data_IF_726011827078
#
_entry.id   IF_726011827078
#
_cell.length_a   1.000
_cell.length_b   1.000
_cell.length_c   1.000
_cell.angle_alpha   90.00
_cell.angle_beta   90.00
_cell.angle_gamma   90.00
#
_symmetry.space_group_name_H-M   'P 1'
#
loop_
_entity.id
_entity.type
_entity.pdbx_description
1 polymer ?
#
# COMPACT_ATOMS: atom_id res chain seq x y z
N UNK A 1 -6.93 8.78 46.87
CA UNK A 1 -6.78 7.51 46.56
C UNK A 1 -6.82 7.37 45.01
N UNK A 2 -7.31 8.22 44.27
CA UNK A 2 -7.30 8.86 42.66
C UNK A 2 -6.12 8.44 41.81
N UNK A 3 -4.95 9.02 42.89
CA UNK A 3 -3.64 8.68 42.01
C UNK A 3 -3.19 7.61 41.52
N UNK A 4 -3.54 6.44 42.19
CA UNK A 4 -2.97 4.99 42.26
C UNK A 4 -3.89 4.21 40.48
N UNK A 5 -5.16 4.43 41.15
CA UNK A 5 -5.79 4.07 40.24
C UNK A 5 -5.82 4.60 38.81
N UNK A 6 -5.52 5.97 38.61
CA UNK A 6 -5.40 6.14 36.93
C UNK A 6 -3.95 6.13 36.95
N UNK A 7 -2.77 6.07 37.68
CA UNK A 7 -1.80 5.36 37.22
C UNK A 7 -1.64 3.78 36.73
N UNK A 8 -2.23 2.95 37.24
CA UNK A 8 -2.35 1.36 37.00
C UNK A 8 -3.54 1.63 35.62
N UNK A 9 -4.46 2.17 35.17
CA UNK A 9 -5.01 2.15 34.49
C UNK A 9 -4.51 2.87 33.29
N UNK A 10 -3.66 3.81 33.15
CA UNK A 10 -2.84 4.23 32.43
C UNK A 10 -2.09 3.24 31.75
N UNK A 11 -0.87 2.58 32.51
CA UNK A 11 -0.29 1.46 32.33
C UNK A 11 -1.14 0.42 31.65
N UNK A 12 -2.20 0.03 32.35
CA UNK A 12 -3.01 -0.87 31.76
C UNK A 12 -3.19 -0.69 30.45
N UNK A 13 -3.82 0.05 29.63
CA UNK A 13 -4.37 0.68 28.57
C UNK A 13 -2.81 1.25 27.60
N UNK A 14 -1.57 1.59 28.23
CA UNK A 14 -0.69 1.75 27.04
C UNK A 14 -0.50 0.20 26.97
N UNK A 15 -0.71 -0.98 27.69
CA UNK A 15 -0.39 -2.59 27.57
C UNK A 15 -1.16 -3.24 26.45
N UNK A 16 -2.02 -2.48 26.71
CA UNK A 16 -3.57 -3.09 26.15
C UNK A 16 -2.94 -2.38 24.71
N UNK A 17 -2.67 -1.31 24.45
CA UNK A 17 -2.35 -0.72 22.41
C UNK A 17 -1.05 -1.55 22.27
N UNK A 18 0.03 -1.59 23.12
CA UNK A 18 1.26 -2.14 22.73
C UNK A 18 0.73 -3.93 22.07
N UNK A 19 0.13 -4.59 22.91
CA UNK A 19 -0.59 -5.65 22.69
C UNK A 19 -1.65 -6.30 21.37
N UNK A 20 -2.58 -4.93 21.21
CA UNK A 20 -3.51 -5.46 20.32
C UNK A 20 -3.04 -5.37 18.91
N UNK A 21 -1.66 -4.53 18.11
CA UNK A 21 -1.38 -4.88 17.33
C UNK A 21 -0.92 -6.45 16.79
N UNK A 22 0.02 -6.79 17.97
CA UNK A 22 0.74 -8.26 18.07
C UNK A 22 -0.72 -9.12 17.88
N UNK A 23 -1.64 -9.12 19.12
CA UNK A 23 -2.48 -10.55 18.78
C UNK A 23 -3.34 -10.14 17.48
N UNK A 24 -3.48 -9.13 17.08
CA UNK A 24 -4.58 -8.75 15.75
C UNK A 24 -3.25 -9.56 14.64
N UNK A 25 -2.11 -9.57 14.77
CA UNK A 25 -1.41 -10.30 13.43
C UNK A 25 -1.27 -11.65 13.78
N UNK A 26 -1.50 -12.07 14.98
CA UNK A 26 -1.30 -13.81 15.37
C UNK A 26 -2.60 -14.15 14.48
N UNK A 27 -3.79 -13.73 15.11
CA UNK A 27 -5.11 -13.93 14.68
C UNK A 27 -5.19 -14.09 13.33
N UNK A 28 -4.81 -12.89 12.42
CA UNK A 28 -4.93 -13.02 11.14
C UNK A 28 -4.02 -13.75 10.53
N UNK A 29 -2.91 -13.83 10.86
CA UNK A 29 -2.20 -15.04 10.03
C UNK A 29 -2.49 -16.06 10.58
N UNK A 30 -3.43 -16.89 12.03
CA UNK A 30 -3.92 -18.29 12.00
C UNK A 30 -5.17 -18.25 11.46
N UNK A 31 -5.60 -17.07 10.79
CA UNK A 31 -7.00 -17.45 10.75
C UNK A 31 -6.50 -17.55 9.18
N UNK A 32 -5.56 -17.13 8.00
CA UNK A 32 -5.43 -17.55 6.72
C UNK A 32 -4.94 -19.20 6.60
N UNK A 33 -4.19 -19.56 7.77
CA UNK A 33 -3.14 -20.67 7.53
C UNK A 33 -4.67 -21.70 7.76
N UNK A 34 -5.36 -21.26 8.01
CA UNK A 34 -6.58 -22.57 8.51
C UNK A 34 -7.43 -22.57 7.41
N UNK A 35 -7.54 -21.80 6.91
CA UNK A 35 -8.49 -21.45 5.82
C UNK A 35 -7.67 -21.52 4.52
N UNK A 36 -6.37 -21.91 4.33
CA UNK A 36 -5.56 -22.59 3.50
C UNK A 36 -5.76 -23.90 3.07
N UNK A 37 -5.46 -24.67 4.45
CA UNK A 37 -5.44 -25.81 5.42
C UNK A 37 -6.82 -26.78 5.05
N UNK A 38 -7.61 -25.70 5.25
CA UNK A 38 -8.94 -26.28 4.61
C UNK A 38 -9.33 -26.41 3.16
N UNK A 39 -9.09 -25.55 2.99
CA UNK A 39 -9.16 -25.80 1.43
C UNK A 39 -8.39 -26.73 0.55
N UNK A 40 -7.02 -27.31 0.96
CA UNK A 40 -6.52 -28.55 0.79
C UNK A 40 -6.11 -29.49 1.41
N UNK A 41 -7.18 -29.82 2.36
CA UNK A 41 -7.34 -30.61 3.00
C UNK A 41 -8.36 -31.83 2.43
N UNK A 42 -8.77 -31.65 1.30
CA UNK A 42 -8.97 -33.13 0.34
C UNK A 42 -7.85 -33.38 -0.56
N UNK A 43 -7.01 -32.35 -0.49
CA UNK A 43 -5.49 -32.73 -1.70
C UNK A 43 -4.93 -33.40 -0.97
N UNK A 44 -4.69 -33.04 0.14
CA UNK A 44 -3.69 -33.78 0.97
C UNK A 44 -4.11 -35.12 1.44
N UNK A 45 -5.47 -35.32 1.86
CA UNK A 45 -5.83 -36.54 2.10
C UNK A 45 -5.44 -37.62 1.26
N UNK A 46 -5.95 -37.26 -0.09
CA UNK A 46 -5.12 -37.72 -1.35
C UNK A 46 -3.97 -37.64 -2.00
N UNK A 47 -3.05 -37.60 -1.39
CA UNK A 47 -1.43 -37.43 -1.95
C UNK A 47 -1.39 -38.30 -0.35
N UNK A 48 -1.34 -38.14 0.62
CA UNK A 48 -0.56 -37.84 2.14
C UNK A 48 -1.18 -38.72 3.26
N UNK A 49 -2.33 -39.09 2.73
CA UNK A 49 -3.34 -39.98 4.27
C UNK A 49 -2.88 -39.47 5.60
N UNK A 50 -2.23 -38.64 6.20
CA UNK A 50 -2.04 -38.09 7.33
C UNK A 50 -1.89 -36.68 7.41
N UNK A 51 -2.76 -35.98 8.38
CA UNK A 51 -2.90 -34.59 8.42
C UNK A 51 -1.27 -34.40 9.27
N UNK A 52 -0.40 -33.46 8.34
CA UNK A 52 0.80 -33.09 9.37
C UNK A 52 0.61 -31.61 9.40
N UNK A 53 0.67 -31.48 10.98
CA UNK A 53 0.71 -29.83 11.01
C UNK A 53 1.82 -29.60 10.93
N UNK A 54 1.36 -27.87 9.99
CA UNK A 54 2.38 -27.08 9.33
C UNK A 54 2.04 -26.89 7.68
N UNK A 55 1.78 -28.03 6.84
CA UNK A 55 1.42 -27.88 6.00
C UNK A 55 0.69 -26.93 5.24
N UNK A 56 0.01 -26.12 5.91
CA UNK A 56 -0.76 -25.12 5.28
C UNK A 56 0.14 -23.65 5.18
N UNK A 57 0.96 -23.87 6.15
CA UNK A 57 2.22 -22.69 5.70
C UNK A 57 2.95 -22.44 4.47
N UNK A 58 3.41 -23.98 4.85
CA UNK A 58 4.57 -24.08 2.96
C UNK A 58 3.28 -24.47 1.77
N UNK A 59 2.12 -24.34 1.66
CA UNK A 59 1.19 -24.11 0.71
C UNK A 59 0.78 -23.33 0.56
N UNK A 60 0.89 -22.34 1.57
CA UNK A 60 0.00 -21.09 1.39
C UNK A 60 1.24 -20.22 0.77
N UNK A 61 2.75 -20.64 1.01
CA UNK A 61 3.61 -20.07 0.15
C UNK A 61 4.29 -20.20 -1.71
N UNK A 62 3.57 -21.58 -1.33
CA UNK A 62 3.66 -22.24 -2.88
C UNK A 62 2.18 -21.93 -3.79
N UNK A 63 1.69 -21.84 -2.88
CA UNK A 63 -0.13 -20.76 -3.67
C UNK A 63 0.36 -19.35 -4.21
N UNK A 64 1.16 -18.63 -2.86
CA UNK A 64 1.49 -17.46 -3.44
C UNK A 64 2.55 -17.39 -4.60
N UNK A 65 3.21 -18.16 -4.66
CA UNK A 65 4.14 -18.13 -5.77
C UNK A 65 3.83 -18.66 -6.84
N UNK A 66 3.10 -19.84 -7.30
CA UNK A 66 2.65 -19.86 -8.06
C UNK A 66 1.65 -18.74 -8.79
N UNK A 67 0.97 -18.41 -8.32
CA UNK A 67 -0.06 -17.17 -8.29
C UNK A 67 0.61 -16.24 -9.18
N UNK A 68 1.97 -16.11 -8.20
CA UNK A 68 2.57 -14.56 -9.07
C UNK A 68 3.52 -15.20 -10.08
N UNK A 69 3.72 -16.45 -10.55
CA UNK A 69 4.20 -17.02 -11.87
C UNK A 69 3.17 -16.89 -12.84
N UNK A 70 1.63 -17.44 -12.33
CA UNK A 70 1.11 -17.14 -13.08
C UNK A 70 -0.09 -15.56 -13.61
N UNK A 71 0.68 -14.88 -12.79
CA UNK A 71 0.44 -13.56 -12.78
C UNK A 71 1.30 -12.28 -13.92
N UNK A 72 2.99 -13.22 -13.69
CA UNK A 72 3.81 -12.71 -14.90
C UNK A 72 3.59 -13.33 -16.55
N UNK A 73 2.54 -14.74 -16.70
CA UNK A 73 2.10 -15.13 -18.07
C UNK A 73 1.00 -14.28 -18.80
N UNK A 74 1.14 -13.90 -20.11
CA UNK A 74 -0.09 -13.57 -20.85
C UNK A 74 -1.49 -14.66 -20.59
N UNK A 75 -1.30 -15.79 -20.45
CA UNK A 75 -2.60 -16.57 -19.99
C UNK A 75 -3.14 -16.23 -18.49
N UNK A 76 -2.14 -16.05 -17.45
CA UNK A 76 -2.64 -15.79 -16.14
C UNK A 76 -3.13 -14.58 -16.28
N UNK A 77 -2.86 -13.83 -16.79
CA UNK A 77 -3.13 -12.55 -16.62
C UNK A 77 -4.84 -12.16 -17.81
N UNK A 78 -5.02 -13.05 -18.75
CA UNK A 78 -5.77 -13.04 -18.75
C UNK A 78 -7.25 -13.87 -17.98
N UNK A 79 -6.50 -14.86 -17.22
CA UNK A 79 -7.71 -15.30 -16.03
C UNK A 79 -7.75 -14.35 -15.25
N UNK A 80 -6.78 -13.83 -14.74
CA UNK A 80 -7.23 -12.91 -13.57
C UNK A 80 -7.82 -11.27 -14.11
N UNK A 81 -7.98 -11.31 -15.10
CA UNK A 81 -8.70 -10.44 -15.61
C UNK A 81 -10.12 -10.79 -15.70
N UNK A 82 -10.85 -12.04 -16.09
CA UNK A 82 -11.70 -12.43 -16.25
C UNK A 82 -12.58 -12.69 -14.86
N UNK A 83 -11.71 -13.41 -13.60
CA UNK A 83 -12.03 -13.14 -11.95
C UNK A 83 -12.35 -11.62 -11.94
N UNK A 84 -12.01 -10.65 -12.11
CA UNK A 84 -11.96 -8.92 -11.90
C UNK A 84 -13.53 -8.78 -12.49
N UNK A 85 -13.32 -9.33 -13.62
CA UNK A 85 -14.72 -9.01 -14.29
C UNK A 85 -15.85 -9.35 -13.87
N UNK A 86 -15.47 -10.75 -13.24
CA UNK A 86 -16.62 -11.39 -12.61
C UNK A 86 -17.22 -10.73 -11.02
N UNK A 87 -16.18 -10.36 -10.11
CA UNK A 87 -16.29 -9.24 -8.81
C UNK A 87 -17.12 -7.67 -9.65
N UNK A 88 -16.91 -7.19 -10.60
CA UNK A 88 -17.11 -6.33 -11.03
C UNK A 88 -18.55 -6.25 -11.79
N UNK A 89 -19.02 -7.65 -12.30
CA UNK A 89 -20.49 -7.49 -12.07
C UNK A 89 -21.56 -7.67 -10.58
N UNK A 90 -20.68 -8.02 -10.08
CA UNK A 90 -21.70 -8.11 -8.46
C UNK A 90 -21.42 -6.48 -8.09
N UNK A 91 -22.77 -6.11 -7.75
CA UNK A 91 -22.85 -4.55 -7.16
C UNK A 91 -22.37 -3.96 -6.01
N UNK A 92 -22.55 -5.41 -5.10
CA UNK A 92 -22.30 -4.68 -3.69
C UNK A 92 -20.91 -5.64 -3.68
N UNK A 93 -20.27 -6.01 -4.78
CA UNK A 93 -19.04 -6.88 -3.99
C UNK A 93 -17.79 -5.87 -5.05
N UNK A 94 -18.52 -5.12 -5.76
CA UNK A 94 -17.61 -4.45 -7.40
C UNK A 94 -17.28 -2.62 -5.98
N UNK A 95 -17.77 -2.29 -4.96
CA UNK A 95 -17.24 -1.00 -4.59
C UNK A 95 -15.93 -2.07 -3.23
N UNK A 96 -16.48 -2.94 -2.78
CA UNK A 96 -15.08 -3.34 -2.05
C UNK A 96 -13.65 -4.02 -2.43
N UNK A 97 -14.30 -4.31 -3.84
CA UNK A 97 -13.00 -5.33 -4.47
C UNK A 97 -12.54 -3.94 -5.37
N UNK A 98 -12.76 -3.26 -5.65
CA UNK A 98 -11.93 -2.00 -6.37
C UNK A 98 -11.56 -0.92 -5.49
N UNK A 99 -11.85 -0.73 -4.30
CA UNK A 99 -11.55 -0.28 -3.25
C UNK A 99 -10.22 -0.70 -3.08
N UNK A 100 -10.10 -2.00 -2.10
CA UNK A 100 -8.98 -2.73 -2.05
C UNK A 100 -7.82 -2.95 -3.41
N UNK A 101 -8.78 -3.07 -4.46
CA UNK A 101 -7.39 -3.43 -5.64
C UNK A 101 -6.74 -1.99 -5.94
N UNK A 102 -7.30 -0.80 -5.92
CA UNK A 102 -6.89 0.51 -5.99
C UNK A 102 -6.06 1.07 -4.48
N UNK A 103 -6.05 0.13 -3.37
CA UNK A 103 -5.05 0.37 -2.73
C UNK A 103 -3.70 -0.90 -2.53
N UNK A 104 -4.09 -1.95 -3.55
CA UNK A 104 -3.18 -2.59 -3.81
C UNK A 104 -2.49 -2.20 -4.96
N UNK A 105 -2.39 -1.79 -5.62
CA UNK A 105 -2.03 -1.26 -7.41
C UNK A 105 -1.10 -0.28 -7.14
N UNK A 106 -1.57 0.81 -5.73
CA UNK A 106 -0.86 1.99 -5.71
C UNK A 106 0.04 1.54 -4.70
N UNK A 107 0.71 0.62 -4.13
CA UNK A 107 1.44 -0.16 -3.59
C UNK A 107 2.34 -0.94 -4.46
N UNK A 108 1.99 -1.56 -5.32
CA UNK A 108 2.69 -2.23 -6.43
C UNK A 108 3.97 -1.44 -7.51
N UNK A 109 4.72 -2.46 -7.54
CA UNK A 109 5.91 -2.24 -8.04
C UNK A 109 6.28 -2.07 -9.31
N UNK A 110 5.29 -3.09 -10.17
CA UNK A 110 5.63 -3.43 -11.01
C UNK A 110 4.38 -2.11 -12.19
N UNK A 111 3.33 -1.63 -11.74
CA UNK A 111 2.76 -0.46 -12.26
C UNK A 111 2.85 0.86 -12.68
N UNK A 112 4.31 0.54 -13.56
CA UNK A 112 4.84 1.47 -13.52
C UNK A 112 3.97 3.46 -13.92
N UNK A 113 2.88 3.10 -14.50
CA UNK A 113 2.32 3.86 -15.02
C UNK A 113 0.81 4.32 -14.28
N UNK A 114 0.96 3.60 -13.07
CA UNK A 114 -0.34 3.78 -12.17
C UNK A 114 0.03 3.81 -10.47
N UNK A 115 0.96 3.54 -10.17
CA UNK A 115 1.69 3.36 -8.42
C UNK A 115 2.46 4.82 -8.47
N UNK A 116 2.58 5.06 -7.12
CA UNK A 116 3.52 6.01 -6.89
C UNK A 116 5.01 5.93 -7.41
N UNK A 117 5.43 6.99 -8.14
CA UNK A 117 7.10 6.64 -8.38
C UNK A 117 7.95 7.26 -7.48
N UNK A 118 8.07 8.12 -6.82
CA UNK A 118 8.38 8.54 -5.89
C UNK A 118 8.09 9.17 -5.03
N UNK A 119 8.59 9.01 -3.75
CA UNK A 119 8.24 9.97 -2.16
C UNK A 119 9.15 11.64 -2.83
N UNK A 120 8.29 12.27 -2.74
CA UNK A 120 9.07 14.15 -3.08
C UNK A 120 8.09 15.60 -2.14
N UNK A 121 9.16 16.32 -2.14
CA UNK A 121 8.46 17.42 -1.03
C UNK A 121 8.57 18.34 -1.99
N UNK A 122 7.29 18.80 -1.86
CA UNK A 122 6.67 19.95 -3.04
C UNK A 122 6.58 21.55 -2.31
N UNK A 123 7.05 22.81 -2.81
CA UNK A 123 6.38 23.45 -2.33
C UNK A 123 4.56 23.90 -2.25
N UNK A 124 4.12 23.83 -1.27
CA UNK A 124 2.70 23.82 -1.51
C UNK A 124 2.00 24.01 0.09
N UNK A 125 0.66 25.08 -0.21
CA UNK A 125 -0.15 25.84 -0.80
C UNK A 125 0.09 26.85 -1.51
N UNK A 126 1.19 27.51 -0.31
CA UNK A 126 2.25 28.94 -0.69
C UNK A 126 3.85 28.56 -1.00
N UNK A 127 4.42 29.93 -1.11
CA UNK A 127 5.80 29.79 -1.30
C UNK A 127 6.55 30.09 0.36
N UNK A 128 7.01 29.30 0.74
CA UNK A 128 7.94 29.03 1.84
C UNK A 128 7.08 28.10 2.74
N UNK A 129 5.81 27.31 2.13
CA UNK A 129 5.81 26.21 2.55
C UNK A 129 5.39 25.07 2.11
N UNK A 130 6.19 23.90 2.70
CA UNK A 130 6.43 22.40 2.04
C UNK A 130 5.66 21.14 2.33
N UNK A 131 5.14 20.51 1.74
CA UNK A 131 4.29 19.38 1.46
C UNK A 131 5.17 17.96 1.19
N UNK A 132 4.70 17.29 2.15
CA UNK A 132 5.40 15.67 1.43
C UNK A 132 4.34 15.58 0.74
N UNK A 133 4.83 14.76 -0.66
CA UNK A 133 3.73 14.08 -1.86
C UNK A 133 4.16 12.96 -2.26
N UNK A 134 3.48 12.48 -3.23
CA UNK A 134 3.80 10.99 -3.92
C UNK A 134 3.62 11.44 -5.51
N UNK A 135 4.97 11.72 -5.97
CA UNK A 135 5.11 11.55 -7.94
C UNK A 135 4.38 10.45 -8.70
N UNK A 136 2.99 10.79 -8.92
CA UNK A 136 2.16 9.61 -9.75
C UNK A 136 2.72 9.77 -11.01
N UNK A 137 2.20 11.04 -11.63
CA UNK A 137 2.86 10.96 -13.16
C UNK A 137 3.58 11.84 -13.63
N UNK A 138 4.40 11.99 -14.66
CA UNK A 138 5.52 12.87 -15.33
C UNK A 138 4.02 13.32 -16.22
N UNK A 139 3.83 14.61 -17.02
CA UNK A 139 3.01 15.15 -17.93
C UNK A 139 3.38 16.19 -18.53
N UNK A 140 3.66 16.15 -19.67
CA UNK A 140 3.94 16.72 -20.92
C UNK A 140 2.79 17.48 -21.77
N UNK A 141 2.44 19.11 -20.97
CA UNK A 141 1.37 19.89 -21.39
C UNK A 141 2.08 20.46 -22.69
N UNK A 142 1.40 20.09 -24.18
CA UNK A 142 2.20 20.90 -25.34
C UNK A 142 0.49 22.07 -25.44
N UNK A 143 1.50 23.44 -25.34
CA UNK A 143 0.76 24.54 -25.65
C UNK A 143 0.53 24.40 -27.00
N UNK A 144 -0.63 25.16 -27.35
CA UNK A 144 -1.25 25.14 -29.03
C UNK A 144 0.01 25.75 -29.73
N UNK A 145 0.54 25.60 -31.13
CA UNK A 145 1.23 26.07 -32.36
C UNK A 145 2.27 27.39 -31.76
N UNK A 146 3.07 27.57 -31.22
CA UNK A 146 3.74 28.59 -30.93
C UNK A 146 5.00 28.58 -29.70
N UNK A 147 5.10 26.87 -28.89
CA UNK A 147 6.61 26.63 -28.65
C UNK A 147 6.37 27.49 -26.84
N UNK A 148 6.75 25.99 -26.32
CA UNK A 148 7.00 25.32 -25.17
C UNK A 148 6.46 24.20 -24.34
N UNK A 149 6.75 23.37 -24.37
CA UNK A 149 6.74 21.76 -23.84
C UNK A 149 6.59 22.70 -22.59
N UNK A 150 5.88 22.39 -21.66
CA UNK A 150 5.55 22.37 -20.19
C UNK A 150 5.80 20.93 -19.40
N UNK A 151 6.99 20.62 -18.51
CA UNK A 151 6.76 19.41 -18.37
C UNK A 151 6.55 19.57 -16.90
N UNK A 152 4.93 19.26 -16.71
CA UNK A 152 4.93 19.37 -15.48
C UNK A 152 4.76 17.78 -14.65
N UNK A 153 4.62 17.92 -13.27
CA UNK A 153 4.72 16.55 -12.16
C UNK A 153 3.65 16.66 -11.52
N UNK A 154 3.02 15.62 -11.96
CA UNK A 154 1.87 15.52 -10.95
C UNK A 154 1.73 14.73 -9.50
N UNK A 155 1.89 15.95 -8.59
CA UNK A 155 1.87 15.27 -6.73
C UNK A 155 0.58 14.96 -6.69
N UNK A 156 0.57 14.01 -5.78
CA UNK A 156 -0.15 13.66 -5.09
C UNK A 156 -0.05 14.04 -3.64
N UNK A 157 -0.78 15.10 -3.13
CA UNK A 157 -0.88 15.52 -1.48
C UNK A 157 -1.68 14.66 -0.38
N UNK A 158 -1.46 13.63 -0.42
CA UNK A 158 -2.27 13.11 1.30
C UNK A 158 -2.20 14.47 2.22
N UNK A 159 -3.34 13.78 2.94
CA UNK A 159 -3.71 14.52 4.48
C UNK A 159 -3.16 13.42 5.04
N UNK A 160 -3.49 13.39 5.99
CA UNK A 160 -3.08 12.13 7.23
C UNK A 160 -3.89 11.32 7.59
N UNK A 161 -4.86 10.99 5.85
CA UNK A 161 -5.85 9.96 5.90
C UNK A 161 -4.99 9.36 3.97
N UNK A 162 -4.53 8.60 3.87
CA UNK A 162 -3.79 8.26 2.58
C UNK A 162 -4.41 8.39 1.68
N UNK A 163 -5.79 8.32 2.08
CA UNK A 163 -6.58 8.53 0.01
C UNK A 163 -7.45 9.78 0.05
N UNK A 164 -7.44 10.67 0.94
CA UNK A 164 -8.12 12.06 1.18
C UNK A 164 -6.86 12.87 1.11
N UNK A 165 -6.41 13.53 0.05
CA UNK A 165 -6.02 14.61 -0.65
C UNK A 165 -5.91 15.19 -1.97
N UNK A 166 -5.42 16.50 -2.38
CA UNK A 166 -5.00 17.27 -3.23
C UNK A 166 -3.85 16.37 -4.70
N UNK A 167 -4.45 16.82 -5.69
CA UNK A 167 -3.81 16.31 -7.45
C UNK A 167 -3.16 17.68 -7.48
N UNK A 168 -2.01 18.10 -7.15
CA UNK A 168 -0.76 19.18 -7.67
C UNK A 168 -0.40 19.17 -9.00
N UNK A 169 -0.39 19.64 -10.04
CA UNK A 169 0.51 19.93 -10.53
C UNK A 169 1.73 20.98 -10.45
N UNK A 170 2.69 20.75 -10.50
CA UNK A 170 4.59 21.55 -10.26
C UNK A 170 4.90 21.33 -11.17
N UNK A 171 5.85 22.22 -11.29
CA UNK A 171 7.03 22.42 -12.46
C UNK A 171 7.84 21.15 -12.03
N UNK A 172 8.66 20.78 -13.01
CA UNK A 172 9.89 19.61 -12.65
C UNK A 172 10.68 20.19 -12.17
N UNK A 173 11.40 21.57 -11.81
CA UNK A 173 12.48 22.29 -10.92
C UNK A 173 11.67 22.37 -9.60
N UNK A 174 10.66 22.35 -9.33
CA UNK A 174 10.13 22.76 -7.87
C UNK A 174 9.80 21.56 -7.17
N UNK A 175 10.13 20.63 -7.83
CA UNK A 175 10.30 19.26 -6.95
C UNK A 175 11.47 18.51 -6.24
N UNK A 176 11.56 19.07 -5.07
CA UNK A 176 12.79 18.32 -4.64
C UNK A 176 12.34 16.75 -4.43
N UNK A 177 13.36 15.90 -5.34
CA UNK A 177 13.24 14.96 -4.73
C UNK A 177 14.16 13.86 -3.74
N UNK A 178 13.17 12.90 -3.04
CA UNK A 178 13.80 12.31 -1.61
C UNK A 178 14.40 11.24 -1.89
N UNK A 179 15.39 10.89 -1.08
CA UNK A 179 15.86 9.45 -0.96
C UNK A 179 15.14 8.28 0.14
N UNK A 180 13.84 9.10 0.23
CA UNK A 180 13.23 8.16 1.43
C UNK A 180 12.03 6.96 0.58
N UNK A 181 11.88 5.76 0.71
CA UNK A 181 11.16 5.14 -0.09
C UNK A 181 9.48 5.40 0.39
N UNK A 182 8.97 4.65 -0.64
CA UNK A 182 7.53 4.53 -0.36
C UNK A 182 7.21 4.38 0.75
N UNK A 183 7.66 3.38 1.03
CA UNK A 183 6.58 2.42 2.00
C UNK A 183 6.77 3.43 3.51
N UNK A 184 8.01 4.14 3.48
CA UNK A 184 8.82 5.13 4.50
C UNK A 184 7.87 6.48 4.80
N UNK A 185 7.81 6.91 3.33
CA UNK A 185 6.68 8.31 3.15
C UNK A 185 5.59 7.79 3.20
N UNK A 186 4.73 6.68 3.44
CA UNK A 186 3.08 6.05 4.14
C UNK A 186 3.51 6.73 5.39
N UNK A 187 4.61 5.90 6.03
CA UNK A 187 5.03 5.65 7.88
C UNK A 187 4.84 7.30 8.03
N UNK A 188 5.45 8.11 7.40
CA UNK A 188 5.61 10.04 7.29
C UNK A 188 4.00 10.29 7.70
N UNK A 189 3.32 10.17 6.50
CA UNK A 189 1.83 10.84 6.01
C UNK A 189 0.80 10.16 7.16
N UNK A 190 1.19 8.90 7.83
CA UNK A 190 -0.05 8.12 8.62
C UNK A 190 0.20 8.40 9.80
N UNK A 191 1.55 9.24 10.10
CA UNK A 191 2.06 9.35 11.15
C UNK A 191 1.73 10.58 11.87
N UNK A 192 1.14 11.63 10.54
CA UNK A 192 1.34 13.08 10.83
C UNK A 192 2.30 13.69 11.28
N UNK A 193 3.47 12.79 10.13
CA UNK A 193 5.51 13.32 10.38
C UNK A 193 6.03 13.30 11.49
N UNK A 194 5.51 12.82 12.42
CA UNK A 194 6.04 11.77 13.49
C UNK A 194 7.34 11.46 13.58
N UNK A 195 6.71 10.30 12.28
CA UNK A 195 7.96 9.38 11.74
C UNK A 195 8.71 9.81 10.80
N UNK A 196 9.15 11.20 10.21
CA UNK A 196 9.98 11.83 9.40
C UNK A 196 11.55 11.66 9.81
N UNK A 197 12.38 11.38 8.95
CA UNK A 197 13.95 11.12 9.77
C UNK A 197 14.22 13.08 10.30
N UNK A 198 15.59 13.07 10.97
CA UNK A 198 15.96 14.49 11.12
C UNK A 198 16.89 15.41 9.96
N UNK A 199 17.35 14.08 8.90
CA UNK A 199 17.70 14.59 7.86
C UNK A 199 16.94 13.54 6.25
N UNK A 200 16.56 14.48 5.67
CA UNK A 200 16.13 14.03 4.30
C UNK A 200 17.09 14.17 3.15
N UNK A 201 17.55 12.79 2.64
CA UNK A 201 18.87 13.61 1.67
C UNK A 201 17.72 13.51 0.47
N UNK A 202 18.65 14.23 -0.40
CA UNK A 202 18.02 14.07 -1.99
C UNK A 202 18.71 13.01 -2.63
N UNK A 203 17.31 12.38 -3.54
CA UNK A 203 17.96 11.14 -4.61
C UNK A 203 18.43 11.46 -4.90
N UNK A 204 19.59 10.69 -5.18
CA UNK A 204 20.60 10.39 -6.63
C UNK A 204 19.76 9.88 -7.63
N UNK A 205 20.05 10.65 -9.07
CA UNK A 205 19.13 9.92 -10.06
C UNK A 205 19.57 8.96 -10.48
#
# INVERSE_FOLDING_TARGET
MSSISATFKRKFITGLFVLIPAIITILVIRWFFRFVDGLLEPLYFNILGYHTPGLGFISAVIIVFVVGIISTNIFGRRIIEFFERIFMNIPVLKGLYTAVKHLVDAFSPENKSASFKKFVIIEYPRTGAFAFGFLTKECTVKKNNNGKESCLRAVYVPTNNLYLGEIVLVNEGDVFYTDIPIDEGIKIILSGGIAAPNMIGEAKE
#
